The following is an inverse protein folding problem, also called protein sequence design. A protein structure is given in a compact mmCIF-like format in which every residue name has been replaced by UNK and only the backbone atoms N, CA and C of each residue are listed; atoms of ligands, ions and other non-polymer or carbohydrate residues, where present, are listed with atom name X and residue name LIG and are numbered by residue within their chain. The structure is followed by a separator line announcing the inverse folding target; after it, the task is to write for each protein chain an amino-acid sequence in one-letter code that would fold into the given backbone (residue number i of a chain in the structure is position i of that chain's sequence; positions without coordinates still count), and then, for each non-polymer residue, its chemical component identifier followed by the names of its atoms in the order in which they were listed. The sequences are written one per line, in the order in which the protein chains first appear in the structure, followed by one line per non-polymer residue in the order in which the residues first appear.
data_IF_480815508555
#
_entry.id   IF_480815508555
#
_cell.length_a   1.000
_cell.length_b   1.000
_cell.length_c   1.000
_cell.angle_alpha   90.00
_cell.angle_beta   90.00
_cell.angle_gamma   90.00
#
_symmetry.space_group_name_H-M   'P 1'
#
loop_
_entity.id
_entity.type
_entity.pdbx_description
1 polymer ?
#
# COMPACT_ATOMS: atom_id res chain seq x y z
N UNK A 1 -5.77 -15.89 -30.18
CA UNK A 1 -5.08 -16.96 -29.32
C UNK A 1 -4.91 -15.99 -28.10
N UNK A 2 -5.46 -16.05 -27.20
CA UNK A 2 -5.42 -15.84 -25.80
C UNK A 2 -4.11 -16.23 -25.31
N UNK A 3 -3.15 -15.84 -25.16
CA UNK A 3 -1.58 -16.59 -24.73
C UNK A 3 -2.22 -16.95 -22.95
N UNK A 4 -2.41 -18.13 -22.28
CA UNK A 4 -2.83 -18.34 -20.77
C UNK A 4 -2.16 -17.44 -19.91
N UNK A 5 -0.77 -17.18 -20.19
CA UNK A 5 0.36 -17.02 -19.19
C UNK A 5 0.36 -15.49 -19.14
N UNK A 6 -0.14 -14.71 -19.98
CA UNK A 6 -1.28 -13.39 -20.43
C UNK A 6 -2.04 -13.32 -19.59
N UNK A 7 -2.83 -13.81 -19.25
CA UNK A 7 -4.67 -13.75 -19.09
C UNK A 7 -3.83 -13.75 -17.36
N UNK A 8 -2.82 -15.11 -16.56
CA UNK A 8 -2.71 -15.10 -15.61
C UNK A 8 -1.89 -13.57 -14.86
N UNK A 9 -0.81 -13.55 -15.63
CA UNK A 9 0.26 -11.86 -15.35
C UNK A 9 -0.86 -10.91 -15.28
N UNK A 10 -2.06 -10.69 -16.01
CA UNK A 10 -2.86 -9.69 -15.90
C UNK A 10 -4.02 -9.93 -14.81
N UNK A 11 -3.90 -11.00 -14.56
CA UNK A 11 -4.96 -11.14 -13.11
C UNK A 11 -4.32 -11.40 -11.56
N UNK A 12 -3.33 -11.39 -12.04
CA UNK A 12 -2.03 -11.10 -11.12
C UNK A 12 -1.79 -9.83 -10.92
N UNK A 13 -1.12 -8.88 -11.48
CA UNK A 13 -1.05 -7.47 -11.62
C UNK A 13 -2.82 -6.73 -11.28
N UNK A 14 -3.79 -7.32 -11.40
CA UNK A 14 -5.23 -6.54 -10.54
C UNK A 14 -5.19 -6.95 -9.15
N UNK A 15 -4.53 -8.31 -9.13
CA UNK A 15 -4.30 -8.35 -7.61
C UNK A 15 -3.38 -7.34 -6.57
N UNK A 16 -2.63 -7.44 -7.62
CA UNK A 16 -1.91 -6.33 -6.98
C UNK A 16 -1.91 -5.25 -6.69
N UNK A 17 -2.21 -4.44 -7.82
CA UNK A 17 -2.82 -2.77 -7.81
C UNK A 17 -3.87 -2.94 -6.55
N UNK A 18 -4.92 -3.71 -6.39
CA UNK A 18 -5.99 -3.64 -5.13
C UNK A 18 -5.47 -4.16 -3.89
N UNK A 19 -4.22 -4.58 -3.46
CA UNK A 19 -3.30 -4.53 -2.01
C UNK A 19 -2.37 -3.47 -2.22
N UNK A 20 -1.77 -2.73 -3.41
CA UNK A 20 -1.08 -1.51 -3.69
C UNK A 20 -2.15 -0.43 -2.95
N UNK A 21 -3.01 -0.49 -3.48
CA UNK A 21 -4.51 0.60 -3.38
C UNK A 21 -4.94 0.65 -1.74
N UNK A 22 -5.14 -0.76 -1.27
CA UNK A 22 -5.25 -0.86 -0.08
C UNK A 22 -4.43 -0.24 0.73
N UNK A 23 -3.01 -0.46 0.86
CA UNK A 23 -1.82 -0.62 1.58
C UNK A 23 -1.78 0.97 1.56
N UNK A 24 -1.65 2.12 0.07
CA UNK A 24 -1.80 3.34 0.23
C UNK A 24 -3.24 3.92 0.81
N UNK A 25 -4.18 3.20 1.30
CA UNK A 25 -5.43 4.11 2.09
C UNK A 25 -5.03 4.05 3.50
N UNK A 26 -4.27 2.69 3.79
CA UNK A 26 -4.52 2.55 5.39
C UNK A 26 -2.51 3.28 5.79
N UNK A 27 -1.42 3.31 5.18
CA UNK A 27 -0.06 3.99 5.20
C UNK A 27 0.42 5.18 4.65
N UNK A 28 -0.77 5.58 3.55
CA UNK A 28 -0.30 6.73 3.13
C UNK A 28 0.67 6.28 1.83
N UNK A 29 1.06 7.39 1.14
CA UNK A 29 2.10 7.31 -0.03
C UNK A 29 3.32 7.46 0.50
N UNK A 30 3.80 7.12 1.77
CA UNK A 30 5.24 6.98 2.83
C UNK A 30 5.05 5.54 2.47
N UNK A 31 6.79 5.39 2.29
CA UNK A 31 7.43 4.21 2.67
C UNK A 31 7.16 4.10 4.31
N UNK A 32 6.75 2.62 4.84
CA UNK A 32 6.01 2.33 5.79
C UNK A 32 7.65 2.65 6.79
N UNK A 33 7.74 3.04 7.74
CA UNK A 33 9.24 3.44 8.65
C UNK A 33 9.04 2.68 9.70
N UNK A 34 9.42 1.82 10.11
CA UNK A 34 9.20 1.11 11.65
C UNK A 34 9.43 2.24 12.71
N UNK A 35 10.43 3.39 12.14
CA UNK A 35 10.59 4.53 13.31
C UNK A 35 9.14 5.26 13.72
N UNK A 36 8.39 5.23 12.59
CA UNK A 36 7.79 6.07 13.01
C UNK A 36 6.04 5.09 12.40
N UNK A 37 6.19 4.13 12.24
CA UNK A 37 4.85 3.22 12.00
C UNK A 37 3.65 3.35 13.60
N UNK A 38 4.61 4.11 14.36
CA UNK A 38 3.35 4.05 16.04
C UNK A 38 3.50 5.41 16.59
N UNK A 39 4.54 6.50 15.95
CA UNK A 39 4.37 7.79 16.32
C UNK A 39 2.77 8.56 16.24
N UNK A 40 1.84 8.19 16.68
CA UNK A 40 0.70 9.01 16.94
C UNK A 40 1.23 10.32 17.42
N UNK A 41 1.22 11.09 16.10
CA UNK A 41 1.60 12.64 16.61
C UNK A 41 0.44 13.19 17.62
N UNK A 42 0.87 12.80 19.25
CA UNK A 42 0.73 13.73 20.42
C UNK A 42 1.06 14.83 19.56
N UNK A 43 0.49 16.00 19.54
CA UNK A 43 0.33 17.16 19.34
C UNK A 43 0.39 17.29 20.75
N UNK A 44 2.24 17.63 21.20
CA UNK A 44 2.04 18.24 22.16
C UNK A 44 1.49 19.84 22.31
N UNK A 45 0.32 19.72 22.79
CA UNK A 45 -0.02 21.18 23.14
C UNK A 45 1.58 21.64 23.84
N UNK A 46 2.39 22.40 23.09
CA UNK A 46 3.29 23.13 23.80
C UNK A 46 2.75 24.34 24.39
N UNK A 47 3.41 24.73 25.69
CA UNK A 47 2.46 25.59 26.68
C UNK A 47 2.90 27.24 26.07
#
# INVERSE_FOLDING_TARGET
MTNPFVNMKNAWKRWLNRMAKANQQAYGSGVPDCCKMNRQTSQQKKP
#
